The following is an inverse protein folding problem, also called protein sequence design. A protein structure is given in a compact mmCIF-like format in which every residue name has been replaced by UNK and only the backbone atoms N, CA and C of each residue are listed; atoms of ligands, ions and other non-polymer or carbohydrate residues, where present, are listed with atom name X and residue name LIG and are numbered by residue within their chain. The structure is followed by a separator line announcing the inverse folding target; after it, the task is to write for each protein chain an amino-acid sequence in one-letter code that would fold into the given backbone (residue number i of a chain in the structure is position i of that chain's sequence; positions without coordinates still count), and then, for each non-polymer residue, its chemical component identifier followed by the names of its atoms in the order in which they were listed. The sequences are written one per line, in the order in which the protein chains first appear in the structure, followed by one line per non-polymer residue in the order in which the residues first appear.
data_IF_796240453323
#
_entry.id   IF_796240453323
#
_cell.length_a   1.000
_cell.length_b   1.000
_cell.length_c   1.000
_cell.angle_alpha   90.00
_cell.angle_beta   90.00
_cell.angle_gamma   90.00
#
_symmetry.space_group_name_H-M   'P 1'
#
loop_
_entity.id
_entity.type
_entity.pdbx_description
1 polymer ?
#
# COMPACT_ATOMS: atom_id res chain seq x y z
N UNK A 1 15.87 25.34 13.60
CA UNK A 1 16.57 24.63 13.81
C UNK A 1 15.76 23.99 15.37
N UNK A 2 15.73 23.39 16.29
CA UNK A 2 15.22 23.15 17.65
C UNK A 2 16.21 21.77 18.18
N UNK A 3 17.00 22.45 19.55
CA UNK A 3 17.42 21.37 20.08
C UNK A 3 16.65 20.78 21.34
N UNK A 4 16.40 19.36 21.49
CA UNK A 4 16.26 19.04 22.08
C UNK A 4 16.76 17.85 23.34
N UNK A 5 16.91 17.49 23.95
CA UNK A 5 17.87 16.55 24.87
C UNK A 5 18.46 15.25 24.24
N UNK A 6 17.78 14.73 22.98
CA UNK A 6 17.99 13.78 22.23
C UNK A 6 18.67 13.90 21.01
N UNK A 7 19.41 15.36 20.57
CA UNK A 7 19.76 16.06 19.15
C UNK A 7 18.99 17.32 19.24
N UNK A 8 19.01 17.92 17.42
CA UNK A 8 18.63 19.01 16.89
C UNK A 8 17.29 18.18 16.19
N UNK A 9 16.12 18.96 16.07
CA UNK A 9 15.35 18.81 14.90
C UNK A 9 15.07 19.95 14.13
N UNK A 10 15.38 19.33 13.41
CA UNK A 10 15.42 20.74 11.93
C UNK A 10 13.79 20.87 11.63
N UNK A 11 12.80 21.87 11.33
CA UNK A 11 12.11 22.22 10.61
C UNK A 11 11.77 23.06 9.36
N UNK A 12 11.66 21.99 8.18
CA UNK A 12 11.78 23.40 6.82
C UNK A 12 10.13 23.89 6.86
N UNK A 13 10.03 25.25 6.47
CA UNK A 13 8.52 25.69 7.05
C UNK A 13 8.72 26.04 5.54
N UNK A 14 7.97 25.80 4.37
CA UNK A 14 7.11 25.91 3.52
C UNK A 14 6.01 26.27 3.34
N UNK A 15 5.63 27.12 1.53
CA UNK A 15 4.26 27.05 1.69
C UNK A 15 3.66 25.42 0.59
N UNK A 16 2.89 24.83 0.73
CA UNK A 16 2.04 23.71 0.61
C UNK A 16 2.36 23.36 -0.95
N UNK A 17 2.02 24.31 -1.89
CA UNK A 17 2.92 24.33 -2.93
C UNK A 17 4.34 24.12 -3.79
N UNK A 18 5.11 24.96 -2.54
CA UNK A 18 6.52 24.77 -2.65
C UNK A 18 7.05 22.89 -2.36
N UNK A 19 5.62 22.26 -1.16
CA UNK A 19 6.25 20.96 -0.82
C UNK A 19 6.00 19.99 -2.07
N UNK A 20 5.15 20.70 -2.70
CA UNK A 20 4.69 19.17 -4.03
C UNK A 20 5.32 19.75 -5.24
N UNK A 21 6.28 21.12 -5.07
CA UNK A 21 7.55 20.50 -6.17
C UNK A 21 8.28 19.94 -5.86
N UNK A 22 8.16 19.27 -4.35
CA UNK A 22 9.34 17.96 -4.56
C UNK A 22 8.97 17.09 -4.27
N UNK A 23 7.58 16.84 -3.43
CA UNK A 23 6.97 15.34 -3.81
C UNK A 23 6.66 14.83 -4.85
N UNK A 24 5.74 15.56 -5.79
CA UNK A 24 5.21 15.22 -7.11
C UNK A 24 6.67 14.11 -8.67
N UNK A 25 7.69 15.29 -8.29
CA UNK A 25 8.61 14.49 -9.26
C UNK A 25 9.44 13.54 -8.25
N UNK A 26 9.12 13.46 -6.73
CA UNK A 26 10.07 12.29 -6.33
C UNK A 26 9.44 11.10 -5.91
N UNK A 27 7.73 11.50 -6.37
CA UNK A 27 6.62 10.27 -6.89
C UNK A 27 6.79 9.62 -7.97
N UNK A 28 6.26 10.53 -8.91
CA UNK A 28 6.09 9.95 -10.13
C UNK A 28 7.12 10.75 -10.99
N UNK A 29 8.01 9.86 -11.62
CA UNK A 29 8.67 9.85 -12.73
C UNK A 29 7.83 11.28 -13.59
N UNK A 30 8.88 12.65 -13.91
CA UNK A 30 8.66 13.63 -14.54
C UNK A 30 8.15 13.83 -16.11
N UNK A 31 8.93 11.95 -16.62
CA UNK A 31 8.45 11.52 -17.92
C UNK A 31 6.95 11.20 -18.23
N UNK A 32 5.85 11.11 -17.16
CA UNK A 32 4.84 10.73 -17.06
C UNK A 32 3.90 11.89 -18.14
N UNK A 33 2.54 11.33 -18.45
CA UNK A 33 1.87 12.22 -18.58
C UNK A 33 1.33 13.45 -18.03
N UNK A 34 0.94 14.49 -18.54
CA UNK A 34 0.86 15.72 -17.52
C UNK A 34 -0.21 15.47 -16.91
N UNK A 35 -1.43 14.92 -17.66
CA UNK A 35 -2.74 14.68 -17.18
C UNK A 35 -2.30 13.63 -15.71
N UNK A 36 -1.55 12.77 -15.67
CA UNK A 36 -0.99 12.12 -14.90
C UNK A 36 -0.14 12.32 -13.51
N UNK A 37 0.83 13.43 -14.07
CA UNK A 37 1.51 14.14 -12.97
C UNK A 37 -0.11 15.44 -12.17
N UNK A 38 -0.52 15.71 -13.10
CA UNK A 38 -1.83 16.94 -12.40
C UNK A 38 -2.64 15.52 -11.15
N UNK A 39 -3.20 14.85 -11.91
CA UNK A 39 -3.72 13.62 -10.72
C UNK A 39 -2.42 13.56 -9.62
N UNK A 40 -1.43 13.01 -9.54
CA UNK A 40 -0.55 13.20 -8.31
C UNK A 40 -0.30 14.47 -7.76
N UNK A 41 -0.70 15.58 -8.44
CA UNK A 41 -0.59 16.74 -7.48
C UNK A 41 -1.73 17.05 -6.77
N UNK A 42 -3.19 16.51 -7.21
CA UNK A 42 -4.30 16.74 -6.46
C UNK A 42 -4.18 15.79 -5.44
N UNK A 43 -3.45 14.61 -5.55
CA UNK A 43 -3.70 13.57 -4.31
C UNK A 43 -2.72 13.88 -3.32
N UNK A 44 -1.65 13.90 -3.98
CA UNK A 44 -0.56 14.40 -2.90
C UNK A 44 -0.66 15.73 -1.96
N UNK A 45 -1.77 16.55 -2.82
CA UNK A 45 -1.86 18.01 -1.98
C UNK A 45 -3.04 17.67 -0.87
N UNK A 46 -4.01 16.89 -1.33
CA UNK A 46 -4.90 16.32 -0.22
C UNK A 46 -4.28 15.39 1.07
N UNK A 47 -4.02 14.39 0.75
CA UNK A 47 -3.01 13.70 1.71
C UNK A 47 -2.03 14.72 2.65
N UNK A 48 -1.04 15.74 2.16
CA UNK A 48 -0.79 16.58 2.63
C UNK A 48 -1.16 17.33 3.61
N UNK A 49 -2.41 18.10 3.04
CA UNK A 49 -3.90 18.67 3.60
C UNK A 49 -4.51 17.91 4.86
N UNK A 50 -4.43 16.60 5.13
CA UNK A 50 -5.11 15.63 6.03
C UNK A 50 -3.93 15.55 6.91
N UNK A 51 -2.60 15.30 6.61
CA UNK A 51 -1.67 15.08 7.62
C UNK A 51 -1.62 16.72 8.33
N UNK A 52 -1.72 17.79 7.69
CA UNK A 52 -1.65 19.34 8.34
C UNK A 52 -2.63 19.34 9.33
N UNK A 53 -3.88 18.77 9.02
CA UNK A 53 -4.88 19.37 9.71
C UNK A 53 -5.37 17.81 11.17
N UNK A 54 -4.30 17.00 11.19
CA UNK A 54 -4.41 15.69 12.07
C UNK A 54 -3.41 16.05 13.14
N UNK A 55 -2.32 17.12 12.60
CA UNK A 55 -1.86 17.69 14.17
C UNK A 55 -0.44 16.85 14.61
N UNK A 56 -0.70 14.90 14.34
CA UNK A 56 -0.14 14.54 14.92
C UNK A 56 1.22 14.40 15.31
N UNK A 57 2.18 15.09 14.71
CA UNK A 57 3.29 15.53 15.01
C UNK A 57 4.00 17.08 15.63
N UNK A 58 2.44 17.40 16.50
CA UNK A 58 2.60 18.76 16.86
C UNK A 58 3.54 18.74 18.51
N UNK A 59 4.21 17.09 18.98
CA UNK A 59 5.09 17.44 20.09
C UNK A 59 6.60 17.99 19.07
N UNK A 60 6.68 17.79 17.97
CA UNK A 60 8.14 17.63 17.01
C UNK A 60 8.06 19.07 16.13
N UNK A 61 6.76 20.10 16.47
CA UNK A 61 6.48 20.94 15.48
C UNK A 61 6.87 20.70 14.17
N UNK A 62 6.60 19.14 13.70
CA UNK A 62 6.49 19.10 12.77
C UNK A 62 4.90 18.73 11.89
N UNK A 63 4.71 18.84 10.85
CA UNK A 63 3.25 18.50 9.94
C UNK A 63 3.43 16.87 9.25
N UNK A 64 4.52 16.84 8.49
CA UNK A 64 5.14 15.93 7.86
C UNK A 64 6.52 15.36 7.88
N UNK A 65 6.62 13.56 8.06
CA UNK A 65 7.68 13.51 8.01
C UNK A 65 8.32 12.32 6.57
N UNK A 66 9.97 12.21 6.22
CA UNK A 66 10.35 11.77 5.18
C UNK A 66 10.50 10.37 5.05
N UNK A 67 9.64 9.85 6.25
CA UNK A 67 9.44 8.64 5.26
C UNK A 67 8.73 7.87 4.48
N UNK A 68 9.30 6.27 4.14
CA UNK A 68 8.17 6.05 2.92
C UNK A 68 7.16 5.66 3.82
N UNK A 69 6.33 6.28 4.65
CA UNK A 69 5.28 5.60 5.30
C UNK A 69 4.06 7.06 5.37
N UNK A 70 4.70 7.97 4.55
CA UNK A 70 3.81 9.02 3.91
C UNK A 70 3.77 9.51 2.43
N UNK A 71 4.94 10.50 2.06
CA UNK A 71 5.12 10.48 1.05
C UNK A 71 6.29 10.71 0.62
N UNK A 72 7.26 10.49 -0.12
CA UNK A 72 8.40 10.76 -1.06
C UNK A 72 8.99 11.97 -1.09
N UNK A 73 9.30 12.59 -0.04
CA UNK A 73 10.13 14.12 -0.35
C UNK A 73 11.61 14.52 -0.60
N UNK A 74 12.06 15.23 -1.55
CA UNK A 74 13.32 15.76 -1.79
C UNK A 74 14.21 14.20 -2.14
N UNK A 75 13.80 13.55 -2.92
CA UNK A 75 14.43 12.39 -3.38
C UNK A 75 14.49 12.63 -4.93
N UNK A 76 14.04 13.91 -5.55
CA UNK A 76 13.84 14.18 -7.28
C UNK A 76 13.93 15.63 -7.00
N UNK A 77 15.18 16.53 -7.85
CA UNK A 77 15.05 17.84 -7.73
C UNK A 77 13.84 18.20 -8.23
N UNK A 78 13.01 19.70 -8.39
CA UNK A 78 11.85 19.90 -8.93
C UNK A 78 12.54 19.94 -10.55
N UNK A 79 11.25 19.68 -11.41
CA UNK A 79 11.20 19.60 -12.54
C UNK A 79 10.45 20.68 -13.04
N UNK A 80 10.03 21.14 -14.33
CA UNK A 80 9.40 22.22 -15.37
C UNK A 80 7.35 21.28 -15.02
N UNK A 81 8.00 20.38 -15.11
CA UNK A 81 6.90 19.67 -15.58
C UNK A 81 5.96 18.85 -14.78
N UNK A 82 6.84 18.77 -13.36
CA UNK A 82 6.03 18.36 -12.05
C UNK A 82 5.37 19.99 -11.66
N UNK A 83 6.36 20.83 -11.81
CA UNK A 83 5.68 22.49 -11.25
C UNK A 83 4.74 22.68 -12.07
N UNK A 84 4.95 22.57 -13.36
CA UNK A 84 3.43 22.77 -14.72
C UNK A 84 2.16 22.16 -13.62
N UNK A 85 2.54 21.17 -13.53
CA UNK A 85 1.14 20.61 -13.00
C UNK A 85 0.49 20.65 -12.24
N UNK A 86 1.55 20.84 -10.39
CA UNK A 86 1.38 21.78 -9.58
C UNK A 86 0.55 22.67 -9.50
N UNK A 87 1.32 23.55 -10.32
CA UNK A 87 0.76 25.30 -10.79
C UNK A 87 -0.79 24.71 -11.17
N UNK A 88 -0.74 23.96 -12.46
CA UNK A 88 -2.29 23.93 -13.06
C UNK A 88 -3.44 23.18 -12.35
N UNK A 89 -2.83 22.89 -11.00
CA UNK A 89 -3.79 21.85 -9.90
C UNK A 89 -4.08 23.05 -8.73
N UNK A 90 -3.44 24.30 -8.60
CA UNK A 90 -3.31 24.61 -7.63
C UNK A 90 -4.16 24.97 -6.49
N UNK A 91 -4.02 24.78 -5.43
CA UNK A 91 -5.25 24.51 -4.14
C UNK A 91 -6.19 23.66 -4.40
N UNK A 92 -6.64 23.09 -5.65
CA UNK A 92 -7.31 21.74 -5.79
C UNK A 92 -7.31 20.37 -4.90
N UNK A 93 -8.21 20.18 -3.92
CA UNK A 93 -8.31 18.48 -3.17
C UNK A 93 -9.61 17.84 -3.32
N UNK A 94 -9.41 16.72 -3.24
CA UNK A 94 -10.39 15.58 -3.30
C UNK A 94 -11.20 15.77 -1.68
N UNK A 95 -12.47 15.67 -2.14
CA UNK A 95 -13.40 16.20 -1.09
C UNK A 95 -14.58 14.47 -1.18
N UNK A 96 -14.72 14.10 0.00
CA UNK A 96 -16.18 13.58 -0.01
C UNK A 96 -16.58 13.91 1.17
N UNK A 97 -18.15 13.81 1.08
CA UNK A 97 -18.88 14.57 1.75
C UNK A 97 -18.51 15.66 2.99
N UNK A 98 -17.88 16.76 1.55
CA UNK A 98 -18.12 17.92 2.04
C UNK A 98 -16.33 18.04 2.92
N UNK A 99 -15.42 16.71 3.49
CA UNK A 99 -14.45 16.50 3.97
C UNK A 99 -13.45 16.43 3.19
N UNK A 100 -12.05 17.25 3.39
CA UNK A 100 -10.98 16.41 2.42
C UNK A 100 -10.33 15.12 2.63
N UNK A 101 -10.37 14.04 1.62
CA UNK A 101 -10.31 12.62 2.12
C UNK A 101 -8.50 12.44 1.82
N UNK A 102 -8.23 11.06 2.67
CA UNK A 102 -6.89 10.61 2.20
C UNK A 102 -6.61 9.86 0.97
N UNK A 103 -6.21 11.10 0.42
CA UNK A 103 -6.19 10.00 -1.28
C UNK A 103 -4.32 9.56 -1.26
N UNK A 104 -4.73 7.87 -1.30
CA UNK A 104 -3.91 7.22 -0.77
C UNK A 104 -3.50 6.47 -2.21
N UNK A 105 -2.20 6.22 -2.80
CA UNK A 105 -1.80 5.83 -3.74
C UNK A 105 -0.36 4.92 -3.94
N UNK A 106 -0.69 4.07 -5.19
CA UNK A 106 0.92 3.06 -4.74
C UNK A 106 1.46 2.93 -6.11
N UNK A 107 2.31 2.07 -6.57
CA UNK A 107 3.05 2.59 -7.85
C UNK A 107 2.47 1.58 -8.89
N UNK A 108 1.50 0.68 -8.10
CA UNK A 108 1.95 -0.53 -9.89
C UNK A 108 0.80 -1.81 -9.04
N UNK A 109 -1.18 -1.79 -10.30
CA UNK A 109 -1.66 -2.65 -9.70
C UNK A 109 -1.40 -3.91 -10.14
N UNK A 110 -2.10 -4.95 -9.84
CA UNK A 110 -2.37 -6.36 -10.43
C UNK A 110 -2.85 -6.81 -11.60
N UNK A 111 -3.65 -5.53 -11.81
CA UNK A 111 -5.15 -5.43 -12.54
C UNK A 111 -6.79 -4.72 -11.78
N UNK A 112 -6.09 -4.50 -10.77
CA UNK A 112 -6.82 -4.29 -9.39
C UNK A 112 -6.51 -3.35 -8.55
N UNK A 113 -7.16 -2.37 -8.01
CA UNK A 113 -7.21 -1.80 -6.58
C UNK A 113 -7.54 -2.19 -5.64
N UNK A 114 -7.48 -2.36 -4.34
CA UNK A 114 -8.26 -3.07 -3.15
C UNK A 114 -9.41 -2.04 -3.04
N UNK A 115 -9.96 -1.97 -1.27
CA UNK A 115 -10.61 -1.35 -0.20
C UNK A 115 -9.92 -1.56 0.77
N UNK A 116 -10.31 -0.74 2.04
CA UNK A 116 -9.44 -0.05 3.05
C UNK A 116 -9.66 -1.47 3.80
N UNK A 117 -10.73 -2.51 4.24
CA UNK A 117 -10.63 -3.84 3.97
C UNK A 117 -9.00 -4.12 4.33
N UNK A 118 -8.06 -4.07 3.93
CA UNK A 118 -6.96 -5.03 3.30
C UNK A 118 -5.58 -4.01 4.45
N UNK A 119 -6.36 -3.20 5.22
CA UNK A 119 -5.62 -2.15 6.54
C UNK A 119 -6.70 -2.78 7.88
N UNK A 120 -7.56 -3.95 7.97
CA UNK A 120 -8.38 -3.85 8.99
C UNK A 120 -8.84 -3.08 10.10
N UNK A 121 -9.39 -1.67 9.05
CA UNK A 121 -9.95 -0.97 9.97
C UNK A 121 -11.10 -1.32 10.57
N UNK A 122 -11.52 -0.84 11.77
CA UNK A 122 -12.58 -0.69 12.62
C UNK A 122 -13.58 -0.26 11.54
N UNK A 123 -13.70 0.75 11.10
CA UNK A 123 -15.09 1.08 9.83
C UNK A 123 -14.32 1.30 8.86
N UNK A 124 -14.60 0.35 7.88
CA UNK A 124 -14.28 0.58 6.49
C UNK A 124 -15.00 1.45 5.74
N UNK A 125 -16.11 2.32 6.06
CA UNK A 125 -17.28 2.66 5.76
C UNK A 125 -16.75 4.06 5.56
N UNK A 126 -15.59 4.91 6.57
CA UNK A 126 -15.29 6.32 6.67
C UNK A 126 -13.97 5.89 5.72
N UNK A 127 -13.75 4.72 4.62
CA UNK A 127 -13.16 4.85 3.29
C UNK A 127 -13.92 4.54 2.28
N UNK A 128 -15.35 5.00 2.09
CA UNK A 128 -16.32 4.93 1.03
C UNK A 128 -15.93 5.42 0.17
N UNK A 129 -14.69 6.18 -0.12
CA UNK A 129 -14.50 6.74 -1.43
C UNK A 129 -13.18 5.88 -2.24
N UNK A 130 -12.90 4.92 -1.12
CA UNK A 130 -11.69 3.90 -1.51
C UNK A 130 -12.40 2.53 -2.19
N UNK A 131 -12.77 2.77 -3.22
CA UNK A 131 -13.05 1.12 -3.84
C UNK A 131 -12.49 0.28 -4.82
N UNK A 132 -12.76 -1.09 -4.59
CA UNK A 132 -11.97 -1.72 -6.13
C UNK A 132 -12.22 -0.88 -7.42
N UNK A 133 -11.38 -1.31 -8.42
CA UNK A 133 -11.45 -0.45 -9.80
C UNK A 133 -10.65 -1.25 -10.58
N UNK A 134 -11.01 -1.21 -11.55
CA UNK A 134 -10.41 -2.44 -12.81
C UNK A 134 -9.29 -2.14 -14.01
N UNK A 135 -8.08 -2.30 -13.55
CA UNK A 135 -7.19 -1.61 -14.48
C UNK A 135 -6.79 -2.59 -15.69
N UNK A 136 -7.71 -3.86 -15.45
CA UNK A 136 -7.50 -4.12 -16.85
C UNK A 136 -8.95 -3.61 -18.40
N UNK A 137 -8.36 -3.60 -19.14
CA UNK A 137 -8.74 -2.64 -20.32
C UNK A 137 -10.54 -3.63 -20.18
N UNK A 138 -10.62 -4.71 -20.07
CA UNK A 138 -12.16 -5.72 -20.01
C UNK A 138 -12.30 -5.91 -18.35
N UNK A 139 -13.32 -4.96 -17.74
CA UNK A 139 -13.77 -5.15 -16.63
C UNK A 139 -15.06 -6.47 -16.97
N UNK A 140 -14.29 -7.88 -16.30
CA UNK A 140 -15.24 -8.64 -15.86
C UNK A 140 -15.93 -8.88 -14.31
N UNK A 141 -15.97 -7.96 -13.92
CA UNK A 141 -16.77 -8.00 -12.37
C UNK A 141 -16.52 -9.18 -11.54
N UNK A 142 -14.79 -9.70 -11.60
CA UNK A 142 -14.31 -10.79 -10.80
C UNK A 142 -14.43 -10.57 -9.41
N UNK A 143 -14.78 -11.48 -9.03
CA UNK A 143 -14.55 -11.86 -7.21
C UNK A 143 -13.16 -12.36 -6.91
N UNK A 144 -12.19 -12.02 -6.71
CA UNK A 144 -11.09 -12.58 -6.32
C UNK A 144 -10.67 -13.48 -5.14
N UNK A 145 -11.47 -13.20 -4.28
CA UNK A 145 -11.63 -13.79 -2.60
C UNK A 145 -11.28 -15.29 -3.05
N UNK A 146 -11.84 -16.19 -3.65
CA UNK A 146 -11.29 -17.20 -3.70
C UNK A 146 -10.15 -17.98 -4.35
N UNK A 147 -9.32 -18.71 -3.67
CA UNK A 147 -7.90 -18.86 -3.44
C UNK A 147 -7.56 -19.44 -5.00
N UNK A 148 -8.26 -20.34 -5.48
CA UNK A 148 -8.41 -20.98 -6.85
C UNK A 148 -8.86 -20.25 -8.36
N UNK A 149 -9.75 -18.65 -7.52
CA UNK A 149 -10.20 -17.89 -8.58
C UNK A 149 -8.80 -17.20 -9.31
N UNK A 150 -8.47 -16.87 -7.96
CA UNK A 150 -7.15 -15.88 -7.62
C UNK A 150 -6.03 -16.71 -8.53
N UNK A 151 -5.67 -17.67 -7.70
CA UNK A 151 -3.81 -17.94 -8.75
C UNK A 151 -4.30 -18.45 -9.84
N UNK A 152 -5.68 -18.40 -10.47
CA UNK A 152 -5.69 -18.87 -12.02
C UNK A 152 -5.26 -17.30 -12.81
N UNK A 153 -6.30 -16.45 -11.78
CA UNK A 153 -5.90 -15.05 -12.36
C UNK A 153 -4.65 -14.54 -12.38
N UNK A 154 -4.01 -14.41 -11.37
CA UNK A 154 -2.33 -13.43 -11.25
C UNK A 154 -1.54 -14.40 -11.94
N UNK A 155 -1.37 -15.77 -12.44
CA UNK A 155 -1.15 -16.39 -13.26
C UNK A 155 -0.96 -16.21 -14.81
N UNK A 156 -2.18 -15.72 -15.04
CA UNK A 156 -2.72 -15.38 -16.61
C UNK A 156 -2.17 -13.98 -17.22
N UNK A 157 -1.81 -14.15 -18.33
CA UNK A 157 -1.67 -12.85 -18.93
C UNK A 157 -3.23 -12.27 -18.45
N UNK A 158 -2.73 -10.31 -18.48
CA UNK A 158 -3.88 -9.42 -18.64
C UNK A 158 -3.39 -8.36 -19.34
N UNK A 159 -4.32 -7.67 -20.14
CA UNK A 159 -4.40 -6.70 -20.62
C UNK A 159 -5.21 -5.48 -19.62
N UNK A 160 -4.08 -4.43 -19.36
CA UNK A 160 -4.71 -3.18 -18.45
C UNK A 160 -3.65 -2.08 -18.70
N UNK A 161 -4.09 -1.18 -17.73
CA UNK A 161 -3.36 0.28 -17.66
C UNK A 161 -1.76 -0.11 -16.94
N UNK A 162 -1.66 -1.03 -16.35
CA UNK A 162 -0.51 -1.60 -15.77
C UNK A 162 0.32 -2.46 -16.39
N UNK A 163 0.00 -3.41 -17.33
CA UNK A 163 -0.02 -4.58 -17.66
C UNK A 163 1.76 -4.41 -18.31
N UNK A 164 2.24 -3.65 -18.94
CA UNK A 164 3.65 -3.42 -19.10
C UNK A 164 4.76 -2.95 -17.88
N UNK A 165 4.06 -2.54 -16.86
CA UNK A 165 4.88 -2.80 -15.69
C UNK A 165 5.45 -3.69 -15.36
N UNK A 166 6.88 -3.56 -15.08
CA UNK A 166 7.39 -4.99 -14.02
C UNK A 166 7.22 -5.61 -13.24
N UNK A 167 6.31 -4.54 -12.46
CA UNK A 167 5.65 -4.90 -11.30
C UNK A 167 4.17 -5.57 -11.23
N UNK A 168 4.01 -5.87 -12.72
CA UNK A 168 2.59 -5.63 -12.40
C UNK A 168 2.55 -7.77 -12.48
N UNK A 169 3.27 -8.46 -12.94
CA UNK A 169 3.65 -9.91 -12.13
C UNK A 169 4.84 -10.03 -11.61
N UNK A 170 4.87 -11.08 -11.12
CA UNK A 170 6.19 -11.69 -10.35
C UNK A 170 6.02 -13.05 -9.60
N UNK A 171 7.03 -13.85 -9.91
CA UNK A 171 6.67 -14.71 -9.19
C UNK A 171 8.38 -14.86 -8.15
N UNK A 172 7.54 -15.51 -6.77
CA UNK A 172 9.02 -15.92 -6.27
C UNK A 172 9.33 -17.15 -5.45
N UNK A 173 10.33 -17.70 -4.97
CA UNK A 173 10.69 -18.56 -4.32
C UNK A 173 10.91 -18.53 -3.00
N UNK A 174 10.22 -18.96 -1.74
CA UNK A 174 10.18 -19.02 -0.46
C UNK A 174 10.46 -20.04 -0.10
N UNK A 175 11.38 -20.18 1.49
CA UNK A 175 11.86 -21.30 2.36
C UNK A 175 11.31 -20.74 3.35
N UNK A 176 11.28 -21.68 4.55
CA UNK A 176 10.78 -21.19 5.77
C UNK A 176 11.65 -22.11 7.02
N UNK A 177 12.54 -23.45 6.62
CA UNK A 177 13.38 -23.92 7.56
C UNK A 177 13.86 -23.34 8.35
N UNK A 178 14.97 -22.47 7.62
CA UNK A 178 15.71 -21.70 8.85
C UNK A 178 15.24 -19.93 8.84
N UNK A 179 13.46 -20.12 8.94
CA UNK A 179 13.53 -18.59 9.18
C UNK A 179 12.95 -18.06 10.60
N UNK A 180 12.56 -19.22 11.23
CA UNK A 180 11.49 -19.20 12.27
C UNK A 180 12.49 -17.85 13.78
N UNK A 181 13.27 -17.86 13.66
CA UNK A 181 13.98 -16.65 14.40
C UNK A 181 13.48 -15.27 13.92
N UNK A 182 13.83 -15.19 12.62
CA UNK A 182 13.54 -13.65 12.20
C UNK A 182 12.22 -13.52 11.90
N UNK A 183 11.64 -14.85 11.84
CA UNK A 183 9.95 -14.40 11.68
C UNK A 183 9.32 -13.96 12.93
N UNK A 184 9.80 -14.74 14.34
CA UNK A 184 9.30 -14.64 15.33
C UNK A 184 9.53 -13.44 15.21
N UNK A 185 10.67 -12.85 15.30
CA UNK A 185 11.46 -11.18 15.55
C UNK A 185 10.50 -10.27 15.09
N UNK A 186 9.65 -10.51 13.72
CA UNK A 186 9.02 -9.76 12.66
C UNK A 186 7.50 -9.57 13.80
N UNK A 187 7.14 -10.59 14.12
CA UNK A 187 6.02 -11.08 14.41
C UNK A 187 5.67 -10.26 15.99
N UNK A 188 6.98 -10.66 16.76
CA UNK A 188 7.14 -9.93 18.19
C UNK A 188 6.82 -8.19 17.96
N UNK A 189 7.56 -8.00 17.07
CA UNK A 189 8.01 -6.14 16.61
C UNK A 189 6.47 -5.71 16.01
N UNK A 190 5.76 -6.79 15.18
CA UNK A 190 4.23 -6.23 14.72
C UNK A 190 3.60 -6.15 15.69
N UNK A 191 3.63 -7.59 16.43
CA UNK A 191 2.40 -7.40 17.71
C UNK A 191 2.71 -6.62 18.57
N UNK A 192 3.85 -5.58 19.08
CA UNK A 192 3.62 -4.79 20.10
C UNK A 192 3.30 -3.41 19.46
N UNK A 193 3.48 -3.50 18.41
CA UNK A 193 2.79 -2.10 17.85
C UNK A 193 1.04 -2.14 16.83
N UNK A 194 0.57 -3.36 16.94
CA UNK A 194 -0.40 -3.32 16.57
C UNK A 194 -1.15 -4.85 17.30
N UNK A 195 -1.14 -5.03 18.20
CA UNK A 195 -1.39 -6.75 18.66
C UNK A 195 -2.79 -7.41 18.06
N UNK A 196 -3.54 -6.11 17.93
CA UNK A 196 -5.30 -6.64 16.60
C UNK A 196 -4.63 -7.21 15.43
N UNK A 197 -3.55 -7.11 14.73
CA UNK A 197 -3.02 -7.20 13.52
C UNK A 197 -1.92 -8.41 13.56
N UNK A 198 -1.37 -9.27 14.91
CA UNK A 198 -0.58 -10.51 15.14
C UNK A 198 -0.94 -10.85 15.79
N UNK A 199 -2.17 -12.44 15.61
CA UNK A 199 -2.77 -12.66 16.81
C UNK A 199 -2.33 -14.48 16.96
N UNK A 200 -2.06 -14.57 18.40
CA UNK A 200 -1.80 -16.03 18.80
C UNK A 200 -2.39 -16.74 19.18
N UNK A 201 -2.35 -18.07 18.47
CA UNK A 201 -3.70 -18.84 18.66
C UNK A 201 -2.74 -20.04 19.25
N UNK A 202 -3.32 -21.11 19.83
CA UNK A 202 -2.79 -22.55 20.25
C UNK A 202 -3.50 -23.32 19.47
N UNK A 203 -2.69 -25.00 19.29
CA UNK A 203 -3.17 -25.49 17.84
C UNK A 203 -4.06 -25.66 17.37
N UNK A 204 -5.15 -25.34 17.88
CA UNK A 204 -6.62 -25.84 17.66
C UNK A 204 -6.68 -24.04 16.85
N UNK A 205 -6.00 -23.23 16.64
CA UNK A 205 -6.43 -22.10 15.85
C UNK A 205 -7.62 -21.04 16.26
N UNK A 206 -8.06 -21.55 17.18
CA UNK A 206 -9.51 -20.73 17.86
C UNK A 206 -8.96 -20.31 19.20
N UNK A 207 -8.32 -21.19 20.26
CA UNK A 207 -8.33 -20.45 21.31
C UNK A 207 -6.77 -19.62 21.60
N UNK A 208 -6.75 -18.07 21.81
CA UNK A 208 -6.09 -17.11 21.67
C UNK A 208 -5.22 -16.88 22.62
N UNK A 209 -3.88 -16.92 22.75
CA UNK A 209 -2.98 -17.19 23.73
C UNK A 209 -2.20 -15.63 24.03
N UNK A 210 -2.01 -16.06 25.31
CA UNK A 210 -1.21 -14.50 26.08
C UNK A 210 0.05 -14.72 25.72
N UNK A 211 0.45 -13.38 24.47
CA UNK A 211 1.78 -13.58 24.06
C UNK A 211 2.86 -12.64 24.95
N UNK A 212 2.25 -12.47 26.09
CA UNK A 212 3.11 -11.39 27.02
C UNK A 212 3.56 -12.50 28.19
N UNK A 213 3.76 -14.05 27.87
CA UNK A 213 3.76 -14.89 29.16
C UNK A 213 5.29 -15.04 28.42
N UNK A 214 6.73 -14.95 29.31
CA UNK A 214 7.84 -15.30 28.86
C UNK A 214 8.21 -16.91 28.48
N UNK A 215 7.04 -17.65 29.08
CA UNK A 215 6.85 -19.26 28.86
C UNK A 215 6.05 -19.66 27.21
N UNK A 216 5.56 -18.50 26.30
CA UNK A 216 4.84 -18.78 25.27
C UNK A 216 5.83 -19.09 24.01
N UNK A 217 5.91 -20.75 24.33
CA UNK A 217 6.98 -21.37 22.69
C UNK A 217 6.62 -21.53 22.11
N UNK A 218 5.90 -20.86 21.26
CA UNK A 218 5.26 -21.69 19.59
C UNK A 218 6.38 -23.27 18.86
N UNK A 219 7.87 -22.97 19.08
CA UNK A 219 8.51 -23.96 18.48
C UNK A 219 8.67 -23.75 17.27
N UNK A 220 8.53 -24.53 16.11
CA UNK A 220 9.61 -24.38 15.08
C UNK A 220 8.11 -23.62 13.65
N UNK A 221 8.34 -23.09 13.32
CA UNK A 221 7.22 -22.79 11.99
C UNK A 221 7.29 -23.84 11.06
N UNK A 222 6.13 -24.38 10.43
CA UNK A 222 5.75 -25.87 10.12
C UNK A 222 5.33 -25.09 8.28
N UNK A 223 4.28 -23.85 8.74
CA UNK A 223 3.39 -24.07 7.55
C UNK A 223 3.05 -22.84 6.98
N UNK A 224 3.01 -21.83 6.18
CA UNK A 224 2.59 -20.72 5.80
C UNK A 224 1.23 -21.24 4.73
N UNK A 225 0.03 -20.28 5.39
CA UNK A 225 -1.08 -20.43 3.87
C UNK A 225 -2.33 -19.13 3.94
N UNK A 226 -3.40 -19.10 3.05
CA UNK A 226 -4.16 -18.00 3.18
C UNK A 226 -5.17 -18.35 4.05
N UNK A 227 -5.89 -17.62 4.78
CA UNK A 227 -6.96 -17.65 5.20
C UNK A 227 -8.40 -16.95 4.87
N UNK A 228 -7.74 -15.54 4.31
CA UNK A 228 -9.00 -14.82 3.74
C UNK A 228 -8.03 -14.17 2.89
N UNK A 229 -9.11 -13.83 1.63
CA UNK A 229 -8.77 -12.77 0.25
C UNK A 229 -9.77 -11.47 0.57
N UNK A 230 -9.40 -10.47 0.04
CA UNK A 230 -10.22 -9.46 -0.51
C UNK A 230 -10.94 -9.74 -1.90
N UNK A 231 -11.96 -9.11 -2.18
CA UNK A 231 -12.81 -9.60 -3.24
C UNK A 231 -11.81 -8.83 -4.33
N UNK A 232 -11.12 -8.24 -4.11
CA UNK A 232 -9.53 -7.87 -5.24
C UNK A 232 -8.54 -9.02 -5.40
N UNK A 233 -8.22 -9.58 -4.06
CA UNK A 233 -7.56 -10.71 -4.72
C UNK A 233 -5.98 -10.51 -3.15
N UNK A 234 -5.79 -9.44 -2.67
CA UNK A 234 -4.97 -9.35 -1.32
C UNK A 234 -5.40 -10.39 -0.23
N UNK A 235 -4.47 -10.82 -0.02
CA UNK A 235 -4.57 -11.38 1.39
C UNK A 235 -4.87 -10.63 2.36
N UNK A 236 -5.80 -11.28 3.37
CA UNK A 236 -6.52 -10.39 4.47
C UNK A 236 -6.26 -10.87 5.59
N UNK A 237 -5.98 -12.27 5.88
CA UNK A 237 -5.11 -13.10 6.98
C UNK A 237 -4.17 -14.04 5.99
N UNK A 238 -3.01 -13.82 6.50
CA UNK A 238 -1.76 -14.71 6.23
C UNK A 238 -1.79 -15.55 7.76
N UNK A 239 -1.59 -17.24 7.05
CA UNK A 239 -2.40 -18.14 8.35
C UNK A 239 -0.54 -18.55 8.23
N UNK A 240 0.85 -18.52 9.68
CA UNK A 240 1.75 -18.71 9.72
C UNK A 240 1.16 -19.94 11.28
N UNK A 241 1.91 -21.52 10.37
CA UNK A 241 1.62 -22.87 11.67
C UNK A 241 2.93 -23.23 12.21
N UNK A 242 2.70 -23.34 13.55
CA UNK A 242 3.96 -23.75 14.39
C UNK A 242 3.70 -25.25 15.02
N UNK A 243 5.11 -25.41 15.48
CA UNK A 243 4.54 -27.11 16.06
C UNK A 243 3.82 -26.87 17.39
N UNK A 244 3.54 -25.98 18.07
CA UNK A 244 2.90 -25.84 19.20
C UNK A 244 1.98 -24.77 18.92
N UNK A 245 1.01 -23.64 17.94
CA UNK A 245 0.54 -22.81 17.93
C UNK A 245 0.22 -22.33 16.43
N UNK A 246 -1.00 -21.43 16.26
CA UNK A 246 -0.63 -20.71 15.12
C UNK A 246 -0.66 -19.41 15.53
N UNK A 247 -0.37 -18.49 13.89
CA UNK A 247 -0.08 -16.66 14.24
C UNK A 247 -1.51 -16.79 12.80
N UNK A 248 -2.30 -15.78 13.13
CA UNK A 248 -2.89 -14.91 12.09
C UNK A 248 -2.15 -13.81 11.74
N UNK A 249 -1.71 -13.07 10.36
CA UNK A 249 -0.82 -11.86 10.60
C UNK A 249 -1.89 -11.22 9.23
N UNK A 250 -2.46 -10.11 9.74
CA UNK A 250 -3.73 -9.39 8.97
C UNK A 250 -2.29 -8.02 8.60
N UNK A 251 -3.36 -7.28 7.34
CA UNK A 251 -2.66 -6.12 7.17
C UNK A 251 -1.81 -6.17 6.33
N UNK A 252 -1.63 -5.72 4.78
CA UNK A 252 -0.76 -5.49 3.90
C UNK A 252 0.69 -5.73 3.80
N UNK A 253 1.03 -4.50 4.82
CA UNK A 253 2.35 -4.16 5.47
C UNK A 253 2.85 -5.49 6.24
N UNK A 254 2.32 -6.20 7.13
CA UNK A 254 2.55 -7.11 8.05
C UNK A 254 3.37 -8.44 7.18
N UNK A 255 1.87 -8.86 6.63
CA UNK A 255 1.97 -10.06 4.94
C UNK A 255 2.94 -9.63 4.71
N UNK A 256 3.34 -8.77 3.80
CA UNK A 256 4.46 -8.24 3.44
C UNK A 256 6.02 -8.31 3.85
N UNK A 257 6.03 -8.10 4.74
CA UNK A 257 7.12 -8.35 5.48
C UNK A 257 7.39 -9.53 6.18
N UNK A 258 6.69 -10.05 6.45
CA UNK A 258 6.44 -12.08 6.85
C UNK A 258 7.25 -12.55 5.50
N UNK A 259 6.58 -12.36 5.04
CA UNK A 259 6.85 -13.16 3.30
C UNK A 259 7.99 -12.91 2.78
N UNK A 260 8.00 -11.37 2.68
CA UNK A 260 9.52 -11.09 2.12
C UNK A 260 10.66 -11.74 2.75
N UNK A 261 10.99 -11.52 4.39
CA UNK A 261 11.82 -12.13 4.96
C UNK A 261 12.22 -13.78 4.46
N UNK A 262 11.11 -14.53 3.72
CA UNK A 262 11.27 -15.75 3.43
C UNK A 262 11.88 -16.33 2.41
N UNK A 263 11.66 -15.16 1.68
CA UNK A 263 11.70 -14.89 0.31
C UNK A 263 13.24 -15.09 -0.04
N UNK A 264 13.61 -15.97 -1.06
CA UNK A 264 14.73 -16.74 -1.46
C UNK A 264 15.38 -16.14 -2.86
N UNK A 265 14.23 -15.70 -3.65
CA UNK A 265 14.07 -15.17 -4.81
C UNK A 265 13.12 -14.95 -5.70
N UNK A 266 12.87 -13.80 -6.18
CA UNK A 266 11.95 -13.42 -6.65
C UNK A 266 11.93 -12.74 -8.41
N UNK A 267 11.31 -12.60 -9.42
CA UNK A 267 11.77 -12.41 -10.87
C UNK A 267 10.27 -11.56 -11.32
N UNK A 268 10.65 -10.71 -12.39
CA UNK A 268 9.41 -9.96 -12.57
C UNK A 268 9.04 -9.78 -13.54
N UNK A 269 7.94 -9.46 -14.17
CA UNK A 269 7.82 -9.46 -15.34
C UNK A 269 8.58 -9.17 -16.81
N UNK A 270 9.84 -8.63 -16.71
CA UNK A 270 10.87 -7.80 -17.48
C UNK A 270 11.78 -9.26 -17.18
N UNK A 271 11.50 -9.97 -16.60
CA UNK A 271 12.79 -11.16 -16.21
C UNK A 271 14.02 -10.72 -15.40
N UNK A 272 14.22 -9.44 -14.82
CA UNK A 272 14.66 -9.04 -13.94
C UNK A 272 14.33 -10.19 -12.73
N UNK A 273 15.62 -10.44 -11.61
CA UNK A 273 15.52 -10.81 -10.74
C UNK A 273 16.25 -9.81 -9.35
N UNK A 274 15.85 -10.71 -8.51
CA UNK A 274 16.34 -10.17 -6.76
C UNK A 274 16.18 -11.11 -6.01
N UNK A 275 17.15 -10.92 -4.86
CA UNK A 275 17.26 -12.02 -3.66
C UNK A 275 17.18 -10.85 -2.74
N UNK A 276 17.61 -11.30 -1.43
CA UNK A 276 17.65 -10.30 -0.60
C UNK A 276 16.34 -9.62 0.12
N UNK A 277 14.99 -10.03 -0.24
CA UNK A 277 13.74 -9.41 0.02
C UNK A 277 13.56 -9.13 1.52
N UNK A 278 13.37 -8.26 1.68
CA UNK A 278 12.88 -7.83 3.25
C UNK A 278 11.38 -7.57 2.96
N UNK A 279 10.73 -7.07 2.31
CA UNK A 279 9.60 -6.64 2.12
C UNK A 279 9.13 -7.21 0.52
N UNK A 280 7.99 -8.24 0.37
CA UNK A 280 7.53 -8.72 -0.53
C UNK A 280 6.57 -7.34 -1.16
N UNK A 281 6.89 -7.52 -2.90
CA UNK A 281 6.16 -5.70 -3.54
C UNK A 281 4.74 -5.49 -2.92
N UNK A 282 3.74 -6.61 -2.61
CA UNK A 282 2.55 -6.13 -2.63
C UNK A 282 1.89 -7.48 -1.57
N UNK A 283 0.97 -7.80 -0.72
CA UNK A 283 -0.01 -7.89 -0.53
C UNK A 283 -0.69 -9.08 -1.49
N UNK A 284 -0.92 -9.14 -2.94
CA UNK A 284 -1.38 -9.58 -4.16
C UNK A 284 -0.57 -10.83 -4.49
N UNK A 285 -0.53 -11.76 -3.61
CA UNK A 285 0.00 -13.45 -3.67
C UNK A 285 -0.54 -14.38 -3.51
N UNK A 286 -0.31 -15.58 -4.12
CA UNK A 286 -0.53 -17.06 -4.18
C UNK A 286 0.39 -17.49 -2.82
N UNK A 287 0.16 -18.55 -1.78
CA UNK A 287 1.38 -19.08 -1.03
C UNK A 287 0.96 -20.23 -1.34
N UNK A 288 1.61 -21.02 -2.48
CA UNK A 288 1.72 -22.87 -2.84
C UNK A 288 2.83 -23.48 -2.32
N UNK A 289 2.35 -24.68 -1.14
CA UNK A 289 3.50 -25.10 -1.12
C UNK A 289 4.04 -26.47 -2.29
N UNK A 290 4.91 -26.44 -2.37
CA UNK A 290 5.53 -27.13 -3.21
C UNK A 290 5.96 -28.67 -2.90
N UNK A 291 6.43 -29.65 -3.73
CA UNK A 291 6.55 -30.93 -3.17
C UNK A 291 8.00 -30.96 -2.12
N UNK A 292 8.79 -30.55 -2.85
CA UNK A 292 10.37 -30.10 -1.91
C UNK A 292 10.33 -29.25 -0.83
N UNK A 293 8.94 -28.84 -0.30
CA UNK A 293 8.71 -28.27 1.12
C UNK A 293 8.87 -26.88 0.76
N UNK A 294 9.72 -26.14 -0.39
CA UNK A 294 9.57 -24.80 -0.47
C UNK A 294 8.20 -23.91 -0.39
N UNK A 295 8.11 -22.81 -1.08
CA UNK A 295 6.71 -21.56 -1.30
C UNK A 295 6.93 -21.69 -3.00
N UNK A 296 5.86 -21.54 -3.85
CA UNK A 296 5.83 -20.70 -4.90
C UNK A 296 5.00 -19.75 -4.60
N UNK A 297 5.01 -18.05 -4.70
CA UNK A 297 4.73 -17.06 -4.21
C UNK A 297 4.40 -17.02 -5.96
N UNK A 298 3.02 -16.40 -6.47
CA UNK A 298 3.07 -15.68 -7.57
C UNK A 298 1.91 -14.76 -7.93
N UNK A 299 2.59 -13.87 -7.70
CA UNK A 299 2.05 -12.47 -7.20
C UNK A 299 1.93 -10.96 -8.37
N UNK A 300 1.70 -9.82 -8.03
CA UNK A 300 1.41 -8.83 -8.79
C UNK A 300 1.48 -7.46 -8.34
N UNK A 301 1.88 -6.25 -8.94
CA UNK A 301 1.48 -5.32 -8.22
C UNK A 301 2.78 -4.93 -7.31
N UNK A 302 2.84 -3.72 -7.17
CA UNK A 302 3.76 -3.05 -6.28
C UNK A 302 2.79 -1.75 -5.15
N UNK A 303 3.38 -2.16 -4.09
CA UNK A 303 2.86 -1.11 -2.97
C UNK A 303 1.70 -1.61 -2.14
N UNK A 304 0.31 -0.78 -1.68
CA UNK A 304 -0.43 -0.99 -0.95
C UNK A 304 -1.37 -1.39 -1.59
N UNK A 305 -1.74 -0.91 -3.06
CA UNK A 305 -3.01 -0.81 -3.50
C UNK A 305 -4.49 -0.84 -3.64
N UNK A 306 -4.46 0.54 -2.36
CA UNK A 306 -5.53 1.75 -2.47
C UNK A 306 -5.68 3.00 -2.78
N UNK A 307 -6.58 3.36 -3.56
CA UNK A 307 -6.65 4.58 -4.02
C UNK A 307 -5.97 4.57 -5.49
N UNK A 308 -5.04 5.57 -6.05
CA UNK A 308 -4.50 5.81 -7.51
C UNK A 308 -3.51 5.08 -7.48
N UNK A 309 -3.04 4.42 -8.16
CA UNK A 309 -2.12 3.25 -8.69
C UNK A 309 -1.23 4.33 -10.04
N UNK A 310 -0.04 4.93 -9.52
CA UNK A 310 0.13 6.16 -10.28
C UNK A 310 0.79 5.38 -11.86
N UNK A 311 1.09 4.26 -11.73
CA UNK A 311 1.49 3.94 -13.50
C UNK A 311 -0.17 3.09 -14.15
N UNK A 312 -0.95 2.90 -13.14
CA UNK A 312 -2.71 2.93 -13.97
C UNK A 312 -2.67 4.60 -14.53
N UNK A 313 -2.60 5.41 -13.77
CA UNK A 313 -3.10 7.07 -13.79
C UNK A 313 -2.34 6.89 -15.30
N UNK A 314 -0.86 6.99 -15.30
CA UNK A 314 0.31 7.14 -16.87
C UNK A 314 -0.77 6.63 -17.70
N UNK A 315 -1.53 5.30 -17.87
CA UNK A 315 -1.52 4.83 -18.45
C UNK A 315 -2.78 4.94 -19.13
N UNK A 316 -3.77 5.20 -18.37
CA UNK A 316 -4.59 6.34 -18.37
C UNK A 316 -5.19 7.73 -18.99
N UNK A 317 -4.02 8.02 -18.47
CA UNK A 317 -3.46 9.34 -19.38
C UNK A 317 -3.15 9.27 -20.91
N UNK A 318 -2.18 8.22 -20.96
CA UNK A 318 -1.94 7.88 -22.44
C UNK A 318 -3.00 7.91 -23.50
N UNK A 319 -4.22 6.98 -22.64
CA UNK A 319 -5.36 6.45 -23.14
C UNK A 319 -6.41 7.71 -23.32
N UNK A 320 -5.87 8.98 -23.18
CA UNK A 320 -7.04 10.50 -23.41
C UNK A 320 -7.49 10.96 -22.35
N UNK A 321 -7.65 10.16 -21.46
CA UNK A 321 -8.35 10.28 -19.75
C UNK A 321 -7.52 11.36 -19.32
N UNK A 322 -8.72 12.90 -19.20
CA UNK A 322 -8.35 13.97 -18.65
C UNK A 322 -7.90 13.60 -17.08
N UNK A 323 -7.11 14.16 -16.12
CA UNK A 323 -6.81 14.44 -14.53
C UNK A 323 -7.85 13.89 -13.40
N UNK A 324 -9.04 14.90 -14.10
CA UNK A 324 -10.73 15.07 -12.97
C UNK A 324 -10.92 13.17 -13.29
N UNK A 325 -11.11 12.67 -14.51
CA UNK A 325 -11.78 11.47 -15.19
C UNK A 325 -10.64 10.05 -14.81
N UNK A 326 -9.66 10.19 -14.58
CA UNK A 326 -8.85 9.37 -13.64
C UNK A 326 -8.92 9.86 -12.18
N UNK A 327 -9.27 11.02 -11.34
CA UNK A 327 -9.51 11.03 -10.10
C UNK A 327 -10.52 10.68 -9.54
N UNK A 328 -11.97 10.56 -10.64
CA UNK A 328 -12.82 10.29 -10.23
C UNK A 328 -13.11 8.54 -10.48
N UNK A 329 -12.31 8.17 -11.24
CA UNK A 329 -11.84 6.31 -11.40
C UNK A 329 -11.79 6.39 -10.25
N UNK A 330 -10.46 6.09 -9.71
CA UNK A 330 -10.00 5.81 -8.49
C UNK A 330 -10.96 5.91 -7.23
N UNK A 331 -11.13 7.56 -6.85
CA UNK A 331 -11.83 7.83 -5.90
C UNK A 331 -13.23 8.17 -6.04
N UNK A 332 -14.20 7.04 -5.78
CA UNK A 332 -15.44 7.06 -5.98
C UNK A 332 -16.56 8.56 -4.80
N UNK A 333 -17.13 8.77 -5.39
CA UNK A 333 -18.65 9.82 -4.96
C UNK A 333 -17.45 11.02 -4.32
N UNK A 334 -16.37 11.39 -5.29
CA UNK A 334 -15.36 12.33 -4.67
C UNK A 334 -15.76 13.72 -5.14
N UNK A 335 -15.77 14.70 -4.54
CA UNK A 335 -15.67 16.17 -5.26
C UNK A 335 -14.02 16.63 -5.64
N UNK A 336 -13.80 17.51 -6.31
CA UNK A 336 -12.52 18.19 -6.46
C UNK A 336 -12.98 19.21 -6.01
N UNK A 337 -12.38 20.41 -5.13
CA UNK A 337 -12.82 21.61 -4.48
C UNK A 337 -11.62 22.11 -4.23
N UNK A 338 -11.42 23.67 -4.39
CA UNK A 338 -10.17 24.17 -3.79
C UNK A 338 -10.42 24.80 -2.43
N UNK A 339 -8.90 24.65 -1.76
CA UNK A 339 -9.07 25.27 -0.27
C UNK A 339 -9.61 26.18 -0.71
N UNK A 340 -9.08 27.47 -0.84
CA UNK A 340 -9.57 28.60 -0.26
C UNK A 340 -11.16 28.92 -1.00
N UNK A 341 -11.74 28.03 -1.50
CA UNK A 341 -13.39 27.79 -1.46
C UNK A 341 -14.54 26.79 -0.86
N UNK A 342 -13.35 26.46 0.19
CA UNK A 342 -13.94 25.83 1.71
C UNK A 342 -14.00 26.60 2.59
N UNK A 343 -13.47 27.64 3.03
CA UNK A 343 -13.51 28.34 3.98
C UNK A 343 -15.33 29.31 3.98
N UNK A 344 -16.24 28.89 4.72
CA UNK A 344 -17.51 28.44 4.30
C UNK A 344 -18.29 27.59 4.35
N UNK A 345 -17.87 26.75 4.32
CA UNK A 345 -18.97 25.14 4.02
C UNK A 345 -18.10 24.47 5.45
N UNK A 346 -18.86 25.06 6.55
CA UNK A 346 -19.02 24.40 7.93
C UNK A 346 -17.44 23.34 8.41
N UNK A 347 -16.50 24.05 8.88
CA UNK A 347 -15.43 23.12 9.52
C UNK A 347 -16.19 23.45 10.72
N UNK A 348 -16.81 22.25 11.72
CA UNK A 348 -16.64 21.90 12.96
C UNK A 348 -16.86 20.54 12.92
#
# INVERSE_FOLDING_TARGET
MRSTENGYTVVNELPLEEYLYAVVPSEMPSSFSGEALKTQAVCARSYAYMQLLRADLAAYGAHINDSTSYQVYNKVEKTKESVAAVDATCGQVLTWNGKVVEAYYFSTSMGYTDTAEIWNVDDPSAYGYLKKACLNRTDAGMDLSDETVFSNYIKSSADGYDSDIRYFRWFATADISDKTEQVNEILKTRHSISPKNVLYYESDGITECNVDDEEHNMGTLTEMSVEARSSSGSILTLVLTYERGVVKVKTEYNIRKVLGCMVKKIVYADAAEAENITMLPSAFSTVEKQEDGTYLLSGGGYGHGLGMSQNGANGMAKAGMGYLDILNYFYQNITVETIGEMEGKETL
#
